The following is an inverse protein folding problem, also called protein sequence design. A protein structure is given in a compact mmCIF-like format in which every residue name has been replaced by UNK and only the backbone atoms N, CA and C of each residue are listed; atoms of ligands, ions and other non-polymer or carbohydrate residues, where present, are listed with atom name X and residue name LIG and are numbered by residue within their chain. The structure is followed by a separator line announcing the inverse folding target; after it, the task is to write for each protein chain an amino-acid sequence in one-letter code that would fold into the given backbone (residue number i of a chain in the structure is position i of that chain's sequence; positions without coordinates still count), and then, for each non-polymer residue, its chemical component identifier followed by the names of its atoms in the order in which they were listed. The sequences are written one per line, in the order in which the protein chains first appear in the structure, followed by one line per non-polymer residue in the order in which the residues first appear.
data_IF_520206267378
#
_entry.id   IF_520206267378
#
_cell.length_a   1.000
_cell.length_b   1.000
_cell.length_c   1.000
_cell.angle_alpha   90.00
_cell.angle_beta   90.00
_cell.angle_gamma   90.00
#
_symmetry.space_group_name_H-M   'P 1'
#
loop_
_entity.id
_entity.type
_entity.pdbx_description
1 polymer ?
#
# COMPACT_ATOMS: atom_id res chain seq x y z
N UNK A 1 -34.45 -4.40 46.50
CA UNK A 1 -32.81 -3.94 45.91
C UNK A 1 -32.11 -5.11 46.03
N UNK A 2 -31.77 -5.40 44.98
CA UNK A 2 -30.52 -6.57 44.78
C UNK A 2 -29.40 -6.52 44.58
N UNK A 3 -28.72 -6.46 45.46
CA UNK A 3 -26.73 -6.24 45.86
C UNK A 3 -26.28 -6.37 44.30
N UNK A 4 -26.99 -7.31 43.22
CA UNK A 4 -26.87 -7.58 41.70
C UNK A 4 -27.01 -6.26 41.52
N UNK A 5 -27.41 -5.19 41.26
CA UNK A 5 -27.95 -4.10 40.86
C UNK A 5 -26.29 -3.07 41.15
N UNK A 6 -26.49 -2.79 42.42
CA UNK A 6 -25.32 -2.31 43.06
C UNK A 6 -23.86 -3.25 42.93
N UNK A 7 -23.67 -4.10 43.07
CA UNK A 7 -22.60 -4.64 42.15
C UNK A 7 -22.18 -4.22 40.67
N UNK A 8 -22.96 -4.16 39.85
CA UNK A 8 -23.23 -3.60 38.70
C UNK A 8 -22.66 -2.11 38.89
N UNK A 9 -23.18 -1.51 39.12
CA UNK A 9 -23.11 0.02 39.73
C UNK A 9 -21.84 0.35 39.87
N UNK A 10 -21.20 -0.47 40.64
CA UNK A 10 -19.96 -0.47 41.12
C UNK A 10 -18.91 -0.97 40.20
N UNK A 11 -18.86 -1.88 39.61
CA UNK A 11 -18.40 -2.46 38.69
C UNK A 11 -18.31 -0.91 37.13
N UNK A 12 -19.51 -0.56 37.08
CA UNK A 12 -19.74 0.40 35.64
C UNK A 12 -18.61 1.74 36.00
N UNK A 13 -19.16 1.84 37.73
CA UNK A 13 -18.25 3.25 37.79
C UNK A 13 -16.67 3.06 37.93
N UNK A 14 -16.14 1.66 38.20
CA UNK A 14 -14.63 1.27 38.27
C UNK A 14 -14.44 1.15 36.75
N UNK A 15 -15.28 0.73 36.31
CA UNK A 15 -14.62 0.33 34.59
C UNK A 15 -14.94 1.60 33.65
N UNK A 16 -15.70 2.65 33.83
CA UNK A 16 -15.54 3.65 33.03
C UNK A 16 -14.28 4.30 32.80
N UNK A 17 -12.99 4.31 33.40
CA UNK A 17 -11.74 4.91 32.89
C UNK A 17 -11.04 3.96 31.54
N UNK A 18 -11.50 2.14 32.07
CA UNK A 18 -11.08 1.47 31.28
C UNK A 18 -11.72 1.31 29.61
N UNK A 19 -12.86 1.51 29.91
CA UNK A 19 -14.17 1.52 28.94
C UNK A 19 -13.85 3.04 27.56
N UNK A 20 -13.67 4.01 28.59
CA UNK A 20 -13.44 5.36 28.00
C UNK A 20 -11.68 5.18 27.41
N UNK A 21 -10.80 4.45 27.72
CA UNK A 21 -8.99 4.06 27.23
C UNK A 21 -9.55 3.49 25.78
N UNK A 22 -10.76 2.22 26.10
CA UNK A 22 -10.80 1.39 25.10
C UNK A 22 -11.59 1.87 23.55
N UNK A 23 -12.43 2.68 23.98
CA UNK A 23 -12.79 3.61 23.10
C UNK A 23 -12.12 4.14 21.98
N UNK A 24 -11.45 4.98 22.85
CA UNK A 24 -10.24 5.98 22.40
C UNK A 24 -8.99 5.67 21.45
N UNK A 25 -8.76 4.41 21.74
CA UNK A 25 -7.66 2.80 21.21
C UNK A 25 -8.35 2.34 20.17
N UNK A 26 -9.54 2.38 20.28
CA UNK A 26 -10.29 1.92 18.73
C UNK A 26 -10.44 2.82 17.83
N UNK A 27 -10.89 3.80 18.08
CA UNK A 27 -10.60 4.90 16.79
C UNK A 27 -9.62 5.51 16.67
N UNK A 28 -8.34 5.51 17.15
CA UNK A 28 -6.92 5.95 16.82
C UNK A 28 -6.64 4.20 15.73
N UNK A 29 -6.69 3.37 16.63
CA UNK A 29 -6.52 2.46 15.58
C UNK A 29 -7.25 1.76 14.04
N UNK A 30 -8.65 2.70 14.40
CA UNK A 30 -9.03 2.68 12.89
C UNK A 30 -8.62 3.76 12.22
N UNK A 31 -8.77 5.13 12.54
CA UNK A 31 -7.55 6.17 11.35
C UNK A 31 -6.43 5.63 11.39
N UNK A 32 -5.45 5.07 12.01
CA UNK A 32 -4.24 4.36 11.77
C UNK A 32 -4.27 2.89 10.38
N UNK A 33 -5.39 2.32 10.53
CA UNK A 33 -5.61 1.28 9.14
C UNK A 33 -5.84 1.77 8.16
N UNK A 34 -6.89 2.97 8.46
CA UNK A 34 -7.32 3.97 7.07
C UNK A 34 -5.87 4.61 6.52
N UNK A 35 -5.05 5.22 7.59
CA UNK A 35 -3.84 5.96 6.82
C UNK A 35 -2.26 5.37 6.32
N UNK A 36 -2.38 4.05 7.03
CA UNK A 36 -1.38 2.87 6.46
C UNK A 36 -1.89 2.15 4.70
N UNK A 37 -3.22 2.15 4.53
CA UNK A 37 -3.83 1.77 3.84
C UNK A 37 -3.89 3.10 2.02
N UNK A 38 -4.00 4.09 3.14
CA UNK A 38 -3.44 5.19 2.08
C UNK A 38 -1.94 5.41 1.83
N UNK A 39 -1.29 5.00 2.64
CA UNK A 39 0.36 5.67 1.85
C UNK A 39 0.04 3.99 1.93
N UNK A 40 -0.17 3.06 1.66
CA UNK A 40 0.96 1.98 0.81
C UNK A 40 0.16 2.19 -0.15
N UNK A 41 -1.43 2.72 -0.59
CA UNK A 41 -1.38 3.28 -1.95
C UNK A 41 -0.55 4.10 -2.40
N UNK A 42 -0.58 5.33 -2.03
CA UNK A 42 0.39 6.30 -2.78
C UNK A 42 1.42 5.83 -2.84
N UNK A 43 2.23 5.11 -1.93
CA UNK A 43 4.09 4.49 -2.20
C UNK A 43 3.52 3.38 -3.16
N UNK A 44 2.73 2.79 -3.55
CA UNK A 44 2.53 1.71 -4.82
C UNK A 44 2.52 2.72 -6.01
N UNK A 45 1.24 3.43 -6.05
CA UNK A 45 1.23 4.22 -7.06
C UNK A 45 2.39 4.84 -7.47
N UNK A 46 3.20 5.34 -6.47
CA UNK A 46 4.55 6.31 -6.68
C UNK A 46 5.36 5.55 -7.61
N UNK A 47 5.66 4.06 -7.02
CA UNK A 47 6.69 3.38 -7.63
C UNK A 47 6.27 2.83 -8.83
N UNK A 48 4.85 2.28 -9.03
CA UNK A 48 4.37 1.81 -10.82
C UNK A 48 4.60 3.55 -11.56
N UNK A 49 4.09 4.36 -10.95
CA UNK A 49 4.84 5.57 -11.96
C UNK A 49 5.95 5.97 -11.77
N UNK A 50 6.70 5.66 -11.08
CA UNK A 50 8.40 5.58 -11.18
C UNK A 50 8.40 4.83 -12.35
N UNK A 51 8.48 3.68 -12.02
CA UNK A 51 8.64 2.36 -13.04
C UNK A 51 8.18 2.71 -14.37
N UNK A 52 7.22 2.88 -14.47
CA UNK A 52 6.76 3.39 -15.78
C UNK A 52 7.19 4.55 -16.17
N UNK A 53 7.39 5.33 -15.80
CA UNK A 53 8.36 6.51 -16.03
C UNK A 53 9.76 6.68 -16.32
N UNK A 54 10.55 5.62 -16.16
CA UNK A 54 11.84 4.72 -16.15
C UNK A 54 11.38 3.80 -17.32
N UNK A 55 10.17 2.82 -17.50
CA UNK A 55 9.82 2.17 -19.33
C UNK A 55 9.90 3.13 -20.11
N UNK A 56 9.35 4.49 -19.64
CA UNK A 56 9.41 5.33 -20.33
C UNK A 56 10.53 6.63 -20.64
N UNK A 57 11.24 6.87 -20.06
CA UNK A 57 12.55 7.13 -20.39
C UNK A 57 13.26 6.08 -21.07
N UNK A 58 13.15 6.33 -22.26
CA UNK A 58 14.06 5.62 -23.48
C UNK A 58 14.19 4.23 -22.96
N UNK A 59 13.71 3.16 -23.07
CA UNK A 59 14.60 2.23 -23.31
C UNK A 59 15.33 2.28 -24.62
N UNK A 60 16.36 1.90 -24.44
CA UNK A 60 17.70 1.96 -25.32
C UNK A 60 16.66 0.65 -25.90
N UNK A 61 15.84 1.18 -27.10
CA UNK A 61 16.20 0.12 -28.55
C UNK A 61 17.40 0.07 -28.65
N UNK A 62 17.81 -1.13 -28.27
CA UNK A 62 18.82 -1.46 -28.63
C UNK A 62 19.11 -1.54 -29.89
N UNK A 63 20.18 -0.40 -30.03
CA UNK A 63 20.28 -0.64 -31.86
C UNK A 63 20.64 -1.48 -32.24
N UNK A 64 19.62 -2.63 -32.54
CA UNK A 64 20.56 -3.77 -33.08
C UNK A 64 20.54 -4.15 -34.37
N UNK A 65 22.31 -3.56 -34.49
CA UNK A 65 22.42 -3.91 -35.75
C UNK A 65 22.32 -4.53 -36.51
N UNK A 66 21.19 -4.58 -37.36
CA UNK A 66 20.65 -5.33 -38.76
C UNK A 66 21.93 -5.28 -40.12
N UNK A 67 23.03 -4.47 -39.78
CA UNK A 67 23.57 -5.00 -41.13
C UNK A 67 24.96 -6.47 -41.03
N UNK A 68 24.89 -7.17 -40.27
CA UNK A 68 25.27 -8.34 -40.47
C UNK A 68 23.66 -9.47 -41.25
N UNK A 69 22.83 -9.08 -40.93
CA UNK A 69 21.83 -10.15 -41.56
C UNK A 69 21.76 -9.29 -42.90
N UNK A 70 21.46 -8.21 -43.19
CA UNK A 70 21.08 -7.21 -44.61
C UNK A 70 22.29 -7.85 -45.32
N UNK A 71 23.92 -8.06 -44.88
CA UNK A 71 24.86 -8.44 -45.88
C UNK A 71 24.59 -10.15 -46.31
N UNK A 72 24.20 -10.99 -45.22
CA UNK A 72 23.93 -11.70 -45.38
C UNK A 72 22.86 -12.30 -46.49
N UNK A 73 21.75 -11.73 -46.24
CA UNK A 73 20.79 -11.91 -47.58
C UNK A 73 20.76 -11.36 -48.99
N UNK A 74 21.80 -9.94 -48.68
CA UNK A 74 22.53 -9.60 -49.85
C UNK A 74 23.06 -10.60 -50.88
N UNK A 75 24.31 -11.08 -50.00
CA UNK A 75 25.07 -11.98 -50.42
C UNK A 75 24.35 -13.63 -51.04
N UNK A 76 23.25 -13.94 -50.40
CA UNK A 76 22.75 -14.73 -50.74
C UNK A 76 21.26 -14.76 -52.27
N UNK A 77 21.49 -13.02 -52.42
CA UNK A 77 20.56 -12.97 -53.89
C UNK A 77 21.47 -12.70 -55.02
N UNK A 78 22.56 -12.03 -54.87
CA UNK A 78 23.63 -12.65 -56.01
C UNK A 78 24.31 -14.42 -56.54
#
# INVERSE_FOLDING_TARGET
MSQEKVDRYKQEKANRKKNMKKQRIMNIVRKCVLSLTALALVGWLGYSAYVSHESKQEREVAEVNYDAVNNYLSGLGE
#
